data_IF_129072309470
#
_entry.id   IF_129072309470
#
_cell.length_a   1.000
_cell.length_b   1.000
_cell.length_c   1.000
_cell.angle_alpha   90.00
_cell.angle_beta   90.00
_cell.angle_gamma   90.00
#
_symmetry.space_group_name_H-M   'P 1'
#
loop_
_entity.id
_entity.type
_entity.pdbx_description
1 polymer ?
#
# COMPACT_ATOMS: atom_id res chain seq x y z
N UNK A 1 -36.80 -12.60 5.21
CA UNK A 1 -35.98 -12.38 6.34
C UNK A 1 -35.28 -10.89 5.57
N UNK A 2 -35.55 -9.70 5.49
CA UNK A 2 -34.81 -8.77 4.82
C UNK A 2 -34.21 -7.79 5.24
N UNK A 3 -32.46 -7.81 4.43
CA UNK A 3 -31.72 -7.05 4.19
C UNK A 3 -31.20 -5.64 4.64
N UNK A 4 -30.94 -5.75 6.11
CA UNK A 4 -30.56 -4.22 6.50
C UNK A 4 -29.45 -4.17 6.07
N UNK A 5 -29.38 -3.89 4.67
CA UNK A 5 -28.44 -2.60 4.21
C UNK A 5 -28.27 -1.37 5.15
N UNK A 6 -27.22 -1.73 5.66
CA UNK A 6 -26.85 -0.11 6.75
C UNK A 6 -26.36 0.58 5.29
N UNK A 7 -26.59 1.28 4.87
CA UNK A 7 -25.80 2.49 4.44
C UNK A 7 -25.57 3.76 4.90
N UNK A 8 -24.58 3.63 5.43
CA UNK A 8 -23.94 4.69 6.35
C UNK A 8 -23.85 5.98 5.97
N UNK A 9 -24.48 6.10 4.47
CA UNK A 9 -24.00 7.39 3.67
C UNK A 9 -22.40 7.78 3.41
N UNK A 10 -21.70 6.83 4.24
CA UNK A 10 -20.06 7.74 4.39
C UNK A 10 -19.63 6.53 2.87
N UNK A 11 -18.45 7.71 2.44
CA UNK A 11 -17.70 6.68 1.37
C UNK A 11 -17.01 5.88 2.04
N UNK A 12 -16.15 5.02 1.23
CA UNK A 12 -15.51 3.22 2.20
C UNK A 12 -14.20 3.13 1.59
N UNK A 13 -13.60 3.29 2.33
CA UNK A 13 -11.81 2.64 2.25
C UNK A 13 -11.57 1.21 2.62
N UNK A 14 -11.20 1.10 1.71
CA UNK A 14 -10.59 -0.27 1.87
C UNK A 14 -8.66 -0.17 1.65
N UNK A 15 -8.54 -0.61 2.70
CA UNK A 15 -6.51 -0.25 3.26
C UNK A 15 -6.40 -1.55 3.60
N UNK A 16 -5.27 -2.09 2.69
CA UNK A 16 -4.77 -3.68 3.31
C UNK A 16 -2.75 -3.42 4.20
N UNK A 17 -2.59 -3.77 4.80
CA UNK A 17 -1.20 -3.43 5.37
C UNK A 17 -1.68 -2.46 6.15
N UNK A 18 -2.54 -2.39 7.00
CA UNK A 18 -3.10 -0.99 7.74
C UNK A 18 -2.82 -1.66 9.24
N UNK A 19 -1.89 -2.69 9.85
CA UNK A 19 -1.52 -2.48 10.98
C UNK A 19 -0.73 -1.73 11.85
N UNK A 20 0.23 -1.37 10.96
CA UNK A 20 1.32 -0.57 10.91
C UNK A 20 2.10 0.45 9.58
N UNK A 21 2.86 1.72 9.80
CA UNK A 21 3.77 2.29 9.07
C UNK A 21 2.40 2.97 8.19
N UNK A 22 2.50 2.86 6.86
CA UNK A 22 1.91 4.05 5.79
C UNK A 22 0.53 3.46 5.86
N UNK A 23 0.30 2.44 5.89
CA UNK A 23 -1.25 1.63 5.84
C UNK A 23 -2.06 2.23 6.76
N UNK A 24 -1.29 1.87 8.10
CA UNK A 24 -1.79 2.64 9.37
C UNK A 24 -2.17 3.38 9.43
N UNK A 25 -1.47 4.89 8.80
CA UNK A 25 -1.30 6.19 8.68
C UNK A 25 -2.89 6.48 7.68
N UNK A 26 -2.52 5.39 6.99
CA UNK A 26 -3.42 5.99 5.94
C UNK A 26 -4.77 5.70 6.01
N UNK A 27 -5.00 4.47 6.73
CA UNK A 27 -5.98 3.74 7.22
C UNK A 27 -7.17 5.15 8.60
N UNK A 28 -6.20 5.86 9.57
CA UNK A 28 -6.72 6.59 10.73
C UNK A 28 -6.70 8.29 9.40
N UNK A 29 -6.29 8.37 8.66
CA UNK A 29 -6.17 9.46 7.82
C UNK A 29 -7.73 9.60 7.12
N UNK A 30 -7.98 8.31 6.02
CA UNK A 30 -9.21 7.92 5.48
C UNK A 30 -10.61 8.06 6.37
N UNK A 31 -10.06 7.51 7.66
CA UNK A 31 -11.15 7.63 9.60
C UNK A 31 -11.53 9.25 9.03
N UNK A 32 -10.41 10.01 9.77
CA UNK A 32 -10.57 11.78 10.29
C UNK A 32 -11.35 12.10 8.99
N UNK A 33 -11.07 12.25 7.36
CA UNK A 33 -12.05 12.41 6.27
C UNK A 33 -13.20 11.89 5.98
N UNK A 34 -13.85 10.98 7.04
CA UNK A 34 -14.95 10.85 6.88
C UNK A 34 -15.61 9.73 6.12
N UNK A 35 -14.30 8.66 5.94
CA UNK A 35 -14.69 7.39 5.52
C UNK A 35 -14.84 6.28 6.39
N UNK A 36 -15.95 5.45 6.01
CA UNK A 36 -16.02 3.97 6.68
C UNK A 36 -15.03 2.98 6.47
N UNK A 37 -14.19 2.81 7.07
CA UNK A 37 -12.72 2.50 7.00
C UNK A 37 -12.52 1.05 7.13
N UNK A 38 -12.44 -0.07 6.09
CA UNK A 38 -12.30 -1.34 5.96
C UNK A 38 -10.35 -1.85 6.31
N UNK A 39 -10.28 -2.18 7.34
CA UNK A 39 -8.75 -2.48 7.17
C UNK A 39 -8.53 -4.22 7.53
N UNK A 40 -7.36 -4.18 6.44
CA UNK A 40 -6.79 -5.83 6.23
C UNK A 40 -5.54 -5.48 6.72
N UNK A 41 -5.14 -6.75 7.48
CA UNK A 41 -3.43 -7.38 8.43
C UNK A 41 -3.05 -8.48 8.41
N UNK A 42 -2.12 -9.20 8.01
CA UNK A 42 -1.52 -10.17 8.82
C UNK A 42 -1.52 -10.25 10.35
N UNK A 43 -1.13 -9.18 10.70
CA UNK A 43 -0.94 -9.36 12.13
C UNK A 43 -2.34 -8.79 13.00
N UNK A 44 -2.43 -9.28 14.34
CA UNK A 44 -3.52 -9.17 14.86
C UNK A 44 -3.44 -7.57 15.44
N UNK A 45 -2.78 -6.70 15.10
CA UNK A 45 -2.88 -5.27 15.79
C UNK A 45 -3.77 -4.42 15.06
N UNK A 46 -4.17 -5.06 13.57
CA UNK A 46 -5.52 -4.62 13.13
C UNK A 46 -6.44 -4.20 13.69
N UNK A 47 -6.51 -4.89 14.82
CA UNK A 47 -7.89 -5.15 15.76
C UNK A 47 -7.63 -3.73 16.65
N UNK A 48 -6.59 -3.35 16.91
CA UNK A 48 -6.38 -2.12 17.73
C UNK A 48 -6.41 -0.86 16.87
N UNK A 49 -6.63 -0.85 15.49
CA UNK A 49 -7.03 0.26 15.20
C UNK A 49 -8.28 0.52 15.98
N UNK A 50 -8.69 2.30 16.05
CA UNK A 50 -9.98 3.03 16.46
C UNK A 50 -10.53 3.33 15.07
N UNK A 51 -11.43 2.24 14.64
CA UNK A 51 -12.07 2.64 13.52
C UNK A 51 -13.78 3.08 14.23
N UNK A 52 -14.21 4.26 14.05
CA UNK A 52 -15.76 4.12 14.37
C UNK A 52 -16.34 4.09 13.58
N UNK A 53 -16.77 3.60 12.68
CA UNK A 53 -17.81 3.05 11.59
C UNK A 53 -16.60 1.63 10.63
N UNK A 54 -15.92 1.71 11.29
CA UNK A 54 -14.90 0.66 10.23
C UNK A 54 -14.71 -0.93 10.99
N UNK A 55 -13.97 -1.49 9.89
CA UNK A 55 -14.21 -3.05 9.60
C UNK A 55 -13.04 -3.61 10.32
N UNK A 56 -12.30 -4.70 10.87
CA UNK A 56 -10.77 -5.00 10.81
C UNK A 56 -10.93 -6.45 10.48
N UNK A 57 -10.30 -6.91 10.07
CA UNK A 57 -9.90 -8.18 9.14
C UNK A 57 -8.28 -8.46 9.55
N UNK A 58 -8.11 -9.89 9.89
CA UNK A 58 -6.68 -10.57 9.80
C UNK A 58 -6.98 -11.64 8.95
N UNK A 59 -5.98 -11.20 8.27
CA UNK A 59 -5.77 -12.08 7.07
C UNK A 59 -4.72 -11.84 5.69
N UNK A 60 -3.93 -12.95 5.14
CA UNK A 60 -2.98 -12.99 4.40
C UNK A 60 -3.21 -12.62 3.14
N UNK A 61 -2.62 -11.50 2.56
CA UNK A 61 -2.98 -10.86 1.01
C UNK A 61 -2.64 -11.64 0.13
N UNK A 62 -1.89 -13.00 0.70
CA UNK A 62 -1.15 -13.59 -0.81
C UNK A 62 -2.02 -14.94 -0.40
N UNK A 63 -3.01 -14.83 0.70
CA UNK A 63 -4.05 -15.78 0.44
C UNK A 63 -5.59 -15.65 -0.57
N UNK A 64 -5.98 -15.98 -1.54
CA UNK A 64 -7.02 -15.55 -2.30
C UNK A 64 -8.38 -15.78 -1.41
N UNK A 65 -8.31 -16.86 -0.35
CA UNK A 65 -9.44 -17.15 -0.26
C UNK A 65 -9.74 -16.17 1.29
N UNK A 66 -8.76 -15.24 1.62
CA UNK A 66 -9.03 -14.57 2.93
C UNK A 66 -9.41 -13.09 2.50
N UNK A 67 -8.41 -12.64 0.92
CA UNK A 67 -9.08 -11.40 0.51
C UNK A 67 -10.34 -11.63 0.06
N UNK A 68 -10.96 -13.00 -0.86
CA UNK A 68 -12.38 -12.85 -1.37
C UNK A 68 -13.34 -12.83 0.04
N UNK A 69 -12.97 -13.11 0.92
CA UNK A 69 -13.69 -13.73 2.32
C UNK A 69 -13.69 -11.69 3.16
N UNK A 70 -12.82 -11.24 2.67
CA UNK A 70 -13.03 -10.05 3.65
C UNK A 70 -13.64 -8.93 2.44
N UNK A 71 -13.32 -9.28 1.65
CA UNK A 71 -13.89 -8.21 0.32
C UNK A 71 -15.36 -8.59 0.71
N UNK A 72 -16.09 -9.78 0.55
CA UNK A 72 -17.05 -10.27 0.69
C UNK A 72 -17.88 -9.58 1.88
N UNK A 73 -17.16 -9.38 2.93
CA UNK A 73 -17.58 -8.71 4.28
C UNK A 73 -17.61 -7.34 4.31
N UNK A 74 -16.85 -6.63 3.02
CA UNK A 74 -17.12 -5.20 3.06
C UNK A 74 -17.98 -4.71 2.05
N UNK A 75 -18.58 -5.78 1.24
CA UNK A 75 -19.96 -5.79 0.41
C UNK A 75 -20.71 -5.98 0.68
N UNK A 76 -21.18 -6.78 1.95
CA UNK A 76 -22.47 -7.10 2.80
C UNK A 76 -23.05 -6.11 3.52
N UNK A 77 -21.36 -6.00 4.42
CA UNK A 77 -21.93 -4.61 5.29
C UNK A 77 -22.05 -2.89 4.70
N UNK A 78 -21.34 -2.67 3.57
CA UNK A 78 -21.65 -1.08 3.58
C UNK A 78 -22.28 -1.16 2.05
N UNK A 79 -21.78 -2.61 0.71
CA UNK A 79 -22.38 -2.64 -0.32
C UNK A 79 -21.72 -1.49 -1.43
N UNK A 80 -20.53 -0.87 -0.94
CA UNK A 80 -19.90 -0.26 -1.99
C UNK A 80 -18.52 -0.08 -1.64
N UNK A 81 -17.88 0.33 -2.13
CA UNK A 81 -15.91 0.59 -2.05
C UNK A 81 -15.71 1.58 -3.31
N UNK A 82 -15.05 2.83 -2.41
CA UNK A 82 -14.93 3.70 -2.91
C UNK A 82 -13.21 3.95 -3.16
N UNK A 83 -12.60 3.38 -2.34
CA UNK A 83 -11.22 3.73 -2.69
C UNK A 83 -10.75 2.47 -1.76
N UNK A 84 -9.46 1.82 -2.49
CA UNK A 84 -9.14 0.88 -2.63
C UNK A 84 -7.46 1.19 -2.41
N UNK A 85 -6.60 1.08 -1.31
CA UNK A 85 -5.32 1.51 -0.92
C UNK A 85 -4.54 0.26 -0.81
N UNK A 86 -4.30 -0.65 -1.88
CA UNK A 86 -3.24 -1.36 -2.00
C UNK A 86 -1.50 -0.88 -1.54
N UNK A 87 -1.21 -1.43 -0.04
CA UNK A 87 -0.38 -0.88 0.52
C UNK A 87 0.62 -1.68 1.15
N UNK A 88 -0.22 -3.56 1.68
CA UNK A 88 0.64 -4.62 2.28
C UNK A 88 2.08 -4.92 1.07
N UNK A 89 3.26 -5.04 2.11
CA UNK A 89 4.69 -5.16 1.31
C UNK A 89 5.55 -5.90 2.18
N UNK A 90 6.59 -6.53 1.47
CA UNK A 90 7.46 -6.98 2.06
C UNK A 90 8.87 -6.67 1.55
N UNK A 91 9.73 -6.90 2.12
CA UNK A 91 10.95 -6.82 1.88
C UNK A 91 11.97 -7.82 1.65
N UNK A 92 12.97 -8.02 0.89
CA UNK A 92 14.01 -9.01 0.97
C UNK A 92 15.53 -8.52 0.56
N UNK A 93 16.20 -8.09 1.78
CA UNK A 93 17.76 -7.75 1.42
C UNK A 93 18.83 -8.52 1.45
N UNK A 94 18.96 -8.77 0.02
CA UNK A 94 19.86 -10.19 0.22
C UNK A 94 21.10 -10.18 -1.00
N UNK A 95 22.38 -10.40 -1.34
CA UNK A 95 22.53 -10.66 -2.98
C UNK A 95 22.10 -11.21 -3.53
N UNK A 96 21.97 -10.69 -4.85
CA UNK A 96 21.07 -11.96 -5.21
C UNK A 96 21.48 -13.06 -5.70
N UNK A 97 22.72 -13.50 -5.52
CA UNK A 97 23.40 -14.83 -5.54
C UNK A 97 22.76 -15.70 -4.35
N UNK A 98 22.42 -15.02 -3.19
CA UNK A 98 22.06 -15.30 -1.99
C UNK A 98 20.27 -15.68 -1.69
N UNK A 99 19.49 -15.45 -2.64
CA UNK A 99 18.21 -15.14 -2.39
C UNK A 99 17.93 -16.37 -2.92
N UNK A 100 17.60 -17.43 -2.28
CA UNK A 100 16.32 -18.41 -2.06
C UNK A 100 14.93 -18.23 -2.92
N UNK A 101 14.62 -19.17 -3.93
CA UNK A 101 13.11 -18.91 -4.90
C UNK A 101 12.51 -18.67 -3.83
N UNK A 102 12.04 -19.29 -2.99
CA UNK A 102 11.46 -19.18 -1.72
C UNK A 102 11.17 -17.81 -1.53
N UNK A 103 11.81 -16.76 -1.28
CA UNK A 103 12.24 -15.49 -1.15
C UNK A 103 12.05 -14.88 -1.98
N UNK A 104 11.95 -15.16 -3.14
CA UNK A 104 11.58 -14.59 -4.13
C UNK A 104 9.83 -14.53 -4.37
N UNK A 105 9.26 -15.59 -4.38
CA UNK A 105 8.20 -15.98 -4.30
C UNK A 105 7.05 -15.13 -3.19
N UNK A 106 8.02 -15.26 -2.25
CA UNK A 106 7.38 -14.75 -0.82
C UNK A 106 6.81 -13.19 -1.47
N UNK A 107 8.10 -12.43 -1.63
CA UNK A 107 8.29 -10.67 -2.25
C UNK A 107 7.32 -10.64 -2.96
N UNK A 108 7.40 -11.53 -4.23
CA UNK A 108 6.71 -11.35 -5.67
C UNK A 108 4.82 -11.76 -5.18
N UNK A 109 5.13 -12.74 -4.31
CA UNK A 109 2.85 -12.82 -4.29
C UNK A 109 2.87 -12.21 -3.12
N UNK A 110 3.22 -11.63 -2.24
CA UNK A 110 2.91 -10.21 -1.44
C UNK A 110 2.75 -9.25 -2.19
N UNK A 111 3.83 -8.24 -2.58
CA UNK A 111 4.00 -7.05 -3.53
C UNK A 111 2.90 -6.98 -4.42
N UNK A 112 3.19 -8.24 -5.36
CA UNK A 112 2.05 -8.16 -6.59
C UNK A 112 1.07 -8.80 -6.72
N UNK A 113 1.00 -10.06 -6.03
CA UNK A 113 0.04 -10.74 -5.87
C UNK A 113 -1.40 -10.22 -5.22
N UNK A 114 -0.49 -10.50 -4.01
CA UNK A 114 -1.83 -9.57 -2.83
C UNK A 114 -2.47 -8.03 -4.03
N UNK A 115 -1.49 -7.11 -4.11
CA UNK A 115 -2.48 -6.03 -4.62
C UNK A 115 -2.98 -6.58 -6.16
N UNK A 116 -2.93 -7.36 -7.10
CA UNK A 116 -3.46 -8.35 -7.63
C UNK A 116 -5.04 -8.41 -7.42
N UNK A 117 -5.13 -9.54 -6.18
CA UNK A 117 -5.97 -9.89 -5.56
C UNK A 117 -7.04 -8.76 -5.04
N UNK A 118 -6.66 -7.92 -4.46
CA UNK A 118 -7.47 -6.66 -3.92
C UNK A 118 -8.23 -6.33 -5.24
N UNK A 119 -7.16 -5.88 -6.23
CA UNK A 119 -7.87 -5.79 -7.38
C UNK A 119 -9.31 -6.44 -8.31
N UNK A 120 -8.81 -7.69 -8.43
CA UNK A 120 -9.63 -8.51 -8.70
C UNK A 120 -10.95 -9.14 -7.39
N UNK A 121 -11.17 -8.47 -6.62
CA UNK A 121 -12.25 -9.23 -5.83
C UNK A 121 -12.66 -7.13 -5.79
N UNK A 122 -12.63 -6.06 -5.45
CA UNK A 122 -12.52 -4.90 -5.34
C UNK A 122 -13.29 -4.52 -6.68
N UNK A 123 -12.71 -4.23 -7.77
CA UNK A 123 -13.31 -4.13 -9.38
C UNK A 123 -14.59 -4.52 -9.39
N UNK A 124 -15.35 -5.61 -9.00
CA UNK A 124 -16.64 -5.88 -9.68
C UNK A 124 -17.26 -4.80 -8.93
N UNK A 125 -17.18 -4.20 -7.65
CA UNK A 125 -17.92 -3.62 -6.68
C UNK A 125 -17.88 -1.71 -7.40
N UNK A 126 -16.60 -1.71 -7.73
CA UNK A 126 -16.29 -0.38 -8.23
C UNK A 126 -16.90 -0.38 -9.76
N UNK A 127 -16.94 -0.95 -10.49
CA UNK A 127 -17.33 -1.45 -12.23
C UNK A 127 -18.99 -0.71 -11.38
N UNK A 128 -19.61 -1.92 -10.48
CA UNK A 128 -21.27 -1.79 -10.43
C UNK A 128 -21.35 -0.25 -10.41
N UNK A 129 -20.31 0.50 -9.58
CA UNK A 129 -20.85 2.10 -9.04
C UNK A 129 -20.42 3.14 -9.97
N UNK A 130 -19.76 2.43 -11.15
CA UNK A 130 -18.93 3.61 -12.22
C UNK A 130 -18.22 4.59 -11.91
N UNK A 131 -17.69 4.31 -10.70
CA UNK A 131 -16.83 4.68 -9.29
C UNK A 131 -15.61 4.81 -8.72
N UNK A 132 -14.72 4.77 -9.09
CA UNK A 132 -13.97 4.54 -7.37
C UNK A 132 -12.35 5.53 -7.91
N UNK A 133 -11.25 5.37 -6.93
CA UNK A 133 -10.30 5.56 -6.96
C UNK A 133 -9.38 4.65 -5.93
N UNK A 134 -8.27 4.20 -6.67
CA UNK A 134 -7.20 2.99 -6.06
C UNK A 134 -5.86 3.49 -6.13
N UNK A 135 -5.30 3.49 -5.10
CA UNK A 135 -3.98 3.81 -4.97
C UNK A 135 -2.94 2.63 -4.64
N UNK A 136 -1.82 2.29 -5.06
CA UNK A 136 -1.03 1.02 -5.31
C UNK A 136 0.09 1.81 -4.50
N UNK A 137 1.05 1.11 -3.69
CA UNK A 137 2.22 1.23 -3.19
C UNK A 137 3.39 0.56 -4.06
N UNK A 138 4.11 1.80 -4.49
CA UNK A 138 5.15 1.67 -5.43
C UNK A 138 6.42 1.69 -4.36
N UNK A 139 7.82 1.73 -4.27
CA UNK A 139 8.60 2.60 -3.87
C UNK A 139 9.80 3.18 -5.45
N UNK A 140 10.39 3.87 -4.41
CA UNK A 140 11.57 4.73 -5.23
C UNK A 140 12.25 3.09 -5.61
N UNK A 141 12.72 1.95 -5.26
CA UNK A 141 13.28 0.89 -5.78
C UNK A 141 12.39 0.73 -7.19
N UNK A 142 11.63 0.64 -7.19
CA UNK A 142 10.81 0.84 -8.49
C UNK A 142 11.33 1.47 -9.82
N UNK A 143 12.16 2.17 -9.34
CA UNK A 143 12.98 3.93 -10.75
C UNK A 143 14.10 3.74 -10.40
N UNK A 144 15.14 3.37 -9.15
CA UNK A 144 16.53 3.11 -8.86
C UNK A 144 16.75 2.09 -8.54
N UNK A 145 18.10 1.35 -9.08
CA UNK A 145 18.72 0.73 -8.45
C UNK A 145 19.17 0.83 -7.19
N UNK A 146 18.82 -0.15 -5.82
CA UNK A 146 19.73 -0.24 -4.75
C UNK A 146 20.32 -1.80 -4.50
N UNK A 147 21.53 -1.90 -3.54
CA UNK A 147 22.22 -2.79 -3.75
C UNK A 147 21.38 -3.84 -2.70
N UNK A 148 21.24 -4.97 -3.11
CA UNK A 148 20.87 -5.83 -2.81
C UNK A 148 18.76 -6.38 -2.40
N UNK A 149 18.43 -5.00 -3.12
CA UNK A 149 16.81 -4.84 -3.25
C UNK A 149 16.55 -5.52 -4.77
N UNK A 150 17.14 -6.57 -5.00
CA UNK A 150 16.91 -6.71 -6.75
C UNK A 150 15.22 -7.52 -7.14
N UNK A 151 15.07 -8.34 -5.73
CA UNK A 151 13.78 -8.76 -6.14
C UNK A 151 12.41 -7.87 -5.09
N UNK A 152 13.13 -6.91 -4.64
CA UNK A 152 11.70 -6.07 -4.28
C UNK A 152 11.89 -4.63 -5.20
N UNK A 153 12.96 -4.55 -5.83
CA UNK A 153 12.77 -3.59 -6.85
C UNK A 153 11.97 -3.84 -8.02
N UNK A 154 12.34 -5.14 -8.60
CA UNK A 154 11.55 -5.46 -9.47
C UNK A 154 9.65 -5.83 -9.06
N UNK A 155 9.44 -6.30 -8.28
CA UNK A 155 7.74 -6.39 -7.47
C UNK A 155 7.42 -4.76 -8.06
N UNK A 156 8.34 -3.85 -7.31
CA UNK A 156 7.81 -2.44 -7.08
C UNK A 156 7.70 -1.85 -8.33
N UNK A 157 8.46 -1.82 -8.91
CA UNK A 157 8.52 -1.70 -10.46
C UNK A 157 7.52 -2.79 -11.27
N UNK A 158 7.06 -3.71 -11.34
CA UNK A 158 5.73 -4.59 -10.95
C UNK A 158 4.73 -3.73 -11.21
N UNK A 159 4.72 -3.11 -10.11
CA UNK A 159 3.54 -2.26 -9.24
C UNK A 159 3.07 -1.41 -9.86
N UNK A 160 4.06 -0.08 -10.42
CA UNK A 160 3.97 0.87 -11.06
C UNK A 160 3.42 0.23 -12.64
N UNK A 161 3.67 -0.76 -13.31
CA UNK A 161 3.72 -1.19 -14.63
C UNK A 161 2.31 -1.27 -14.16
N UNK A 162 1.64 -2.09 -13.76
CA UNK A 162 0.50 -2.79 -13.22
C UNK A 162 -0.53 -1.78 -12.82
N UNK A 163 -0.28 -0.93 -12.35
CA UNK A 163 -0.89 0.85 -12.25
C UNK A 163 -1.52 1.45 -13.02
N UNK A 164 -0.57 1.23 -14.40
CA UNK A 164 -0.33 1.83 -15.59
C UNK A 164 -1.37 1.29 -16.41
N UNK A 165 -1.02 -0.18 -16.39
CA UNK A 165 -2.39 -0.81 -17.29
C UNK A 165 -3.48 -0.76 -16.41
N UNK A 166 -3.79 -1.06 -15.53
CA UNK A 166 -5.09 -1.10 -15.05
C UNK A 166 -5.62 -0.02 -14.69
N UNK A 167 -5.17 1.26 -15.28
CA UNK A 167 -5.94 2.34 -15.24
C UNK A 167 -6.78 3.23 -16.53
N UNK A 168 -5.75 2.05 -17.63
CA UNK A 168 -6.49 2.40 -19.06
C UNK A 168 -7.53 1.36 -19.44
N UNK A 169 -7.66 0.29 -18.64
CA UNK A 169 -8.48 -0.90 -18.38
C UNK A 169 -9.72 -0.52 -18.55
N UNK A 170 -9.82 0.40 -16.71
CA UNK A 170 -10.36 1.03 -15.46
C UNK A 170 -11.62 2.43 -16.44
N UNK A 171 -10.55 3.14 -17.11
CA UNK A 171 -10.89 4.62 -17.74
C UNK A 171 -12.89 4.65 -17.99
N UNK A 172 -13.09 3.74 -18.67
CA UNK A 172 -14.33 3.61 -19.09
C UNK A 172 -15.41 3.15 -18.01
N UNK A 173 -15.05 2.94 -17.09
CA UNK A 173 -15.62 2.65 -15.48
C UNK A 173 -15.72 3.77 -14.60
N UNK A 174 -14.93 4.98 -15.16
CA UNK A 174 -14.53 6.13 -14.40
C UNK A 174 -14.13 5.71 -12.95
N UNK A 175 -12.90 5.03 -13.25
CA UNK A 175 -12.29 4.37 -11.88
C UNK A 175 -10.85 4.82 -12.29
N UNK A 176 -10.34 5.64 -11.44
CA UNK A 176 -9.02 6.04 -11.13
C UNK A 176 -8.08 5.10 -10.58
N UNK A 177 -6.58 5.23 -10.92
CA UNK A 177 -5.68 4.56 -10.65
C UNK A 177 -4.42 5.05 -10.59
N UNK A 178 -3.71 5.07 -9.40
CA UNK A 178 -2.62 5.59 -9.68
C UNK A 178 -1.91 4.75 -8.70
N UNK A 179 -0.24 5.23 -8.23
CA UNK A 179 0.94 4.63 -7.28
C UNK A 179 1.22 5.69 -6.55
N UNK A 180 1.79 5.89 -5.67
CA UNK A 180 2.68 6.54 -4.37
C UNK A 180 4.07 5.84 -4.67
N UNK A 181 4.94 5.84 -4.11
CA UNK A 181 6.45 5.47 -4.59
C UNK A 181 7.47 6.37 -4.01
N UNK A 182 7.33 5.79 -1.69
CA UNK A 182 7.82 6.54 -1.31
C UNK A 182 9.30 6.21 -1.36
N UNK A 183 10.09 7.07 -0.54
CA UNK A 183 11.51 7.20 -0.05
C UNK A 183 11.72 6.32 1.08
N UNK A 184 12.55 6.89 1.90
CA UNK A 184 12.86 6.33 3.06
C UNK A 184 11.40 6.77 4.43
N UNK A 185 11.48 5.94 4.55
CA UNK A 185 9.75 6.57 6.04
C UNK A 185 9.96 5.59 6.74
N UNK A 186 9.93 6.24 7.93
CA UNK A 186 10.40 5.67 9.63
C UNK A 186 8.99 4.73 9.79
N UNK A 187 9.02 3.47 9.38
CA UNK A 187 8.31 2.71 9.40
C UNK A 187 9.38 1.25 10.26
N UNK A 188 8.20 0.05 11.02
CA UNK A 188 8.87 -0.96 11.02
C UNK A 188 9.62 -1.66 10.23
N UNK A 189 8.84 -1.61 9.07
CA UNK A 189 9.91 -2.47 8.31
C UNK A 189 11.41 -1.70 7.75
N UNK A 190 11.59 -0.68 7.47
CA UNK A 190 12.46 0.07 7.44
C UNK A 190 13.74 0.18 8.11
N UNK A 191 13.07 0.57 9.68
CA UNK A 191 13.92 -0.06 10.99
C UNK A 191 14.33 -1.26 11.08
N UNK A 192 13.95 -2.28 10.52
CA UNK A 192 14.06 -3.53 10.62
C UNK A 192 15.30 -3.63 9.58
N UNK A 193 14.72 -3.17 7.95
CA UNK A 193 15.98 -3.33 7.05
C UNK A 193 17.90 -2.50 7.75
N UNK A 194 17.59 -1.79 8.21
CA UNK A 194 18.20 -0.63 8.60
C UNK A 194 19.11 -1.34 10.19
N UNK A 195 18.63 -2.34 11.10
CA UNK A 195 18.77 -3.20 11.73
C UNK A 195 19.99 -4.34 11.00
N UNK A 196 19.36 -4.87 9.82
CA UNK A 196 19.75 -6.05 9.73
C UNK A 196 21.12 -5.46 9.06
N UNK A 197 21.14 -4.46 7.97
CA UNK A 197 22.19 -3.72 7.33
C UNK A 197 23.32 -3.40 8.77
N UNK A 198 23.06 -2.90 9.81
CA UNK A 198 24.06 -2.51 11.35
C UNK A 198 24.53 -3.79 11.68
N UNK A 199 23.50 -5.15 11.51
CA UNK A 199 24.41 -6.27 11.95
C UNK A 199 25.27 -6.56 11.22
N UNK A 200 24.77 -6.94 9.69
CA UNK A 200 26.05 -7.11 8.75
C UNK A 200 27.68 -6.35 8.60
N UNK A 201 27.20 -4.83 8.65
CA UNK A 201 28.79 -4.07 8.45
C UNK A 201 29.52 -4.06 9.76
N UNK A 202 28.53 -4.28 11.00
CA UNK A 202 28.80 -3.93 12.45
C UNK A 202 29.16 -2.74 12.96
N UNK A 203 27.93 -1.69 12.25
CA UNK A 203 28.41 -0.25 12.38
C UNK A 203 27.12 0.08 12.97
N UNK A 204 27.02 0.96 13.76
CA UNK A 204 25.83 1.05 14.58
C UNK A 204 24.87 2.08 14.26
N UNK A 205 23.55 1.29 14.37
CA UNK A 205 22.55 1.76 13.94
C UNK A 205 22.23 3.34 13.30
N UNK A 206 22.36 3.88 14.27
CA UNK A 206 22.43 5.68 14.15
C UNK A 206 23.05 5.89 13.08
N UNK A 207 24.53 5.34 12.99
CA UNK A 207 25.12 5.39 11.38
C UNK A 207 24.55 5.27 10.43
N UNK A 208 24.06 4.02 10.16
CA UNK A 208 23.36 3.06 9.14
C UNK A 208 22.46 4.65 8.64
N UNK A 209 21.58 4.26 9.78
CA UNK A 209 20.62 5.29 9.85
C UNK A 209 20.99 6.67 9.48
N UNK A 210 22.27 7.08 9.33
CA UNK A 210 22.37 8.70 8.70
C UNK A 210 22.52 8.30 7.41
N UNK A 211 23.90 7.18 6.79
CA UNK A 211 24.03 7.13 5.94
C UNK A 211 22.48 7.19 4.66
N UNK A 212 21.69 6.41 5.10
CA UNK A 212 20.57 6.81 4.29
C UNK A 212 19.38 7.48 4.33
N UNK A 213 19.57 8.42 5.71
CA UNK A 213 19.05 9.79 5.19
C UNK A 213 19.63 10.42 4.15
N UNK A 214 21.00 11.04 3.75
CA UNK A 214 21.79 11.10 3.03
C UNK A 214 21.23 11.43 1.56
N UNK A 215 20.99 9.93 1.32
CA UNK A 215 19.65 9.59 0.04
C UNK A 215 18.97 10.32 -0.76
N UNK A 216 17.98 11.06 0.19
CA UNK A 216 17.45 12.18 0.34
C UNK A 216 17.73 13.49 0.71
N UNK A 217 17.45 14.30 -0.35
CA UNK A 217 17.68 15.95 -0.52
C UNK A 217 17.52 16.87 1.01
N UNK A 218 16.54 16.51 1.64
CA UNK A 218 16.37 16.94 3.24
C UNK A 218 17.13 16.31 4.17
N UNK A 219 17.98 15.35 3.77
CA UNK A 219 18.49 14.24 4.84
C UNK A 219 18.18 13.41 6.48
N UNK A 220 16.76 13.35 6.07
CA UNK A 220 15.95 12.73 7.35
C UNK A 220 14.95 11.88 6.28
N UNK A 221 14.28 10.97 7.10
CA UNK A 221 13.38 9.97 6.98
C UNK A 221 11.78 10.73 7.03
N UNK A 222 10.89 10.65 6.72
CA UNK A 222 9.69 11.00 6.54
C UNK A 222 8.95 9.94 7.38
N UNK A 223 7.72 10.73 7.74
CA UNK A 223 6.84 10.05 8.67
C UNK A 223 5.76 9.27 7.96
N UNK A 224 4.95 8.09 8.16
CA UNK A 224 3.88 7.27 7.61
C UNK A 224 3.05 8.57 6.95
N UNK A 225 2.40 9.62 7.81
CA UNK A 225 1.41 10.77 7.68
C UNK A 225 1.61 11.27 6.66
N UNK A 226 3.05 11.64 5.86
CA UNK A 226 3.40 12.41 5.21
C UNK A 226 3.45 11.64 3.54
N UNK A 227 3.20 10.31 3.52
CA UNK A 227 2.88 9.60 2.63
C UNK A 227 1.27 9.23 2.31
N UNK A 228 0.82 9.25 3.61
CA UNK A 228 -0.90 8.80 3.81
C UNK A 228 -1.35 9.82 3.31
N UNK A 229 -0.79 11.75 3.27
CA UNK A 229 -1.94 12.92 2.76
C UNK A 229 -1.72 12.38 1.38
N UNK A 230 -0.27 12.20 0.41
CA UNK A 230 -0.81 12.25 -0.97
C UNK A 230 -1.62 10.46 -1.59
N UNK A 231 -1.28 9.64 -0.62
CA UNK A 231 -2.02 8.63 -0.98
C UNK A 231 -3.92 9.33 -0.53
N UNK A 232 -4.12 9.88 0.31
CA UNK A 232 -5.33 10.54 0.53
C UNK A 232 -5.84 11.43 -0.10
N UNK A 233 -5.42 12.40 -0.89
CA UNK A 233 -5.11 13.64 -2.06
C UNK A 233 -5.64 12.53 -3.01
N UNK A 234 -4.44 11.64 -3.72
CA UNK A 234 -4.96 11.05 -5.23
C UNK A 234 -6.42 9.82 -5.18
N UNK A 235 -6.89 9.53 -3.83
CA UNK A 235 -8.26 9.02 -3.44
C UNK A 235 -9.18 10.01 -3.74
N UNK A 236 -8.95 11.40 -3.17
CA UNK A 236 -10.06 12.32 -3.35
C UNK A 236 -10.60 12.44 -5.14
N UNK A 237 -11.60 13.90 -5.04
CA UNK A 237 -11.97 14.26 -6.01
C UNK A 237 -11.08 15.50 -6.58
N UNK A 238 -10.12 15.91 -5.60
CA UNK A 238 -9.11 17.14 -6.38
C UNK A 238 -8.11 16.39 -7.01
N UNK A 239 -8.18 14.52 -7.18
CA UNK A 239 -7.60 14.25 -8.22
C UNK A 239 -8.41 13.49 -9.40
N UNK A 240 -9.52 14.45 -9.54
CA UNK A 240 -10.35 13.67 -10.42
C UNK A 240 -9.51 14.07 -11.78
N UNK A 241 -8.74 14.60 -12.43
CA UNK A 241 -8.01 14.64 -13.44
C UNK A 241 -6.39 13.91 -13.78
N UNK A 242 -6.19 12.71 -12.60
CA UNK A 242 -4.95 12.03 -12.28
C UNK A 242 -5.38 10.67 -12.43
N UNK A 243 -4.99 10.01 -13.17
CA UNK A 243 -5.46 8.49 -13.77
C UNK A 243 -3.61 7.78 -14.53
N UNK A 244 -3.25 6.38 -14.05
CA UNK A 244 -2.46 5.81 -14.30
C UNK A 244 -0.72 6.65 -14.24
N UNK A 245 -0.64 7.85 -13.71
CA UNK A 245 0.30 8.40 -12.85
C UNK A 245 0.63 7.86 -10.96
N UNK A 246 2.63 7.86 -11.66
CA UNK A 246 3.11 7.25 -10.31
C UNK A 246 3.73 8.40 -9.42
N UNK A 247 3.50 8.62 -8.28
CA UNK A 247 4.12 9.86 -7.57
C UNK A 247 4.75 9.82 -6.29
N UNK A 248 6.07 10.15 -6.55
CA UNK A 248 7.33 10.02 -6.48
C UNK A 248 7.22 11.06 -4.45
N UNK A 249 7.15 10.37 -3.51
CA UNK A 249 7.03 10.79 -1.94
C UNK A 249 8.75 10.79 -1.59
N UNK A 250 9.22 10.91 -2.10
CA UNK A 250 11.16 10.71 -1.76
C UNK A 250 11.93 11.67 -1.83
N UNK A 251 11.52 12.88 -1.67
CA UNK A 251 12.56 14.21 -1.22
C UNK A 251 13.54 13.91 -2.22
N UNK A 252 13.61 14.08 -3.19
CA UNK A 252 14.12 14.33 -4.46
C UNK A 252 15.04 13.19 -4.70
N UNK A 253 15.10 12.08 -3.71
CA UNK A 253 16.01 10.85 -3.95
C UNK A 253 16.13 10.55 -5.77
N UNK A 254 15.07 10.17 -6.39
CA UNK A 254 14.99 9.83 -8.34
C UNK A 254 15.33 10.91 -8.71
N UNK A 255 15.30 12.36 -8.00
CA UNK A 255 15.55 13.51 -9.10
C UNK A 255 16.94 13.49 -9.33
N UNK A 256 18.34 12.78 -8.53
CA UNK A 256 19.56 13.26 -8.53
C UNK A 256 20.34 12.08 -9.39
#
# INVERSE_FOLDING_TARGET
MTDKKIATGKRVAVVNGAASGIGRAAALQFAREGYAVAAFDISEAVHALALEDGITFRGDVACEADVAAFVAQVEEKYGRVDVLNCNAGVVVVKPLEDTDYSDFMRVATVNLGGTFLFHKYVLPIMKRQKSGAIVNLGSVSGHVGQTQHAIYGATKGAVIAFTRAVAWELAEHNIRVNSVSPGSIDTPMLRGDIQLESTRTGLPFEEVKREREKEQAFCRWAEPEEVAEVICFLASEKASFVTGADWLVDCGWVAK
#
